data_IF_999119609165
#
_entry.id   IF_999119609165
#
_cell.length_a   1.000
_cell.length_b   1.000
_cell.length_c   1.000
_cell.angle_alpha   90.00
_cell.angle_beta   90.00
_cell.angle_gamma   90.00
#
_symmetry.space_group_name_H-M   'P 1'
#
loop_
_entity.id
_entity.type
_entity.pdbx_description
1 polymer ?
#
# COMPACT_ATOMS: atom_id res chain seq x y z
N UNK A 1 -0.85 -18.40 -17.14
CA UNK A 1 0.02 -18.23 -17.77
C UNK A 1 1.41 -18.52 -18.22
N UNK A 2 1.35 -18.88 -19.35
CA UNK A 2 2.63 -19.94 -19.91
C UNK A 2 3.71 -19.36 -19.73
N UNK A 3 4.64 -19.97 -18.68
CA UNK A 3 6.19 -19.27 -18.76
C UNK A 3 6.46 -20.02 -19.68
N UNK A 4 7.17 -19.60 -21.28
CA UNK A 4 8.32 -19.87 -22.24
C UNK A 4 9.23 -20.29 -21.71
N UNK A 5 9.99 -21.28 -21.41
CA UNK A 5 11.39 -21.47 -21.44
C UNK A 5 11.49 -22.29 -22.67
N UNK A 6 12.61 -21.68 -23.25
CA UNK A 6 13.19 -22.12 -24.65
C UNK A 6 14.33 -23.37 -24.20
N UNK A 7 14.16 -24.65 -24.16
CA UNK A 7 14.94 -25.39 -23.78
C UNK A 7 15.18 -26.31 -25.20
N UNK A 8 16.73 -25.31 -25.45
CA UNK A 8 17.52 -26.08 -26.96
C UNK A 8 18.07 -27.75 -26.18
N UNK A 9 17.15 -28.63 -26.39
CA UNK A 9 17.66 -30.32 -26.44
C UNK A 9 17.01 -30.88 -27.40
N UNK A 10 18.29 -31.69 -28.13
CA UNK A 10 17.57 -31.96 -29.55
C UNK A 10 16.99 -33.68 -29.11
N UNK A 11 15.34 -33.74 -29.73
CA UNK A 11 14.73 -34.44 -28.88
C UNK A 11 13.94 -35.80 -30.02
N UNK A 12 14.45 -37.00 -29.96
CA UNK A 12 14.16 -37.99 -30.86
C UNK A 12 12.57 -38.10 -30.54
N UNK A 13 11.88 -38.84 -31.98
CA UNK A 13 10.23 -38.66 -32.18
C UNK A 13 9.57 -39.91 -31.21
N UNK A 14 9.09 -39.39 -29.94
CA UNK A 14 7.95 -39.80 -29.35
C UNK A 14 7.69 -39.25 -28.17
N UNK A 15 6.07 -39.14 -27.93
CA UNK A 15 5.42 -38.19 -26.48
C UNK A 15 6.17 -37.28 -26.27
N UNK A 16 6.38 -36.49 -27.18
CA UNK A 16 7.54 -35.39 -26.73
C UNK A 16 6.76 -34.33 -26.02
N UNK A 17 5.54 -34.18 -26.21
CA UNK A 17 4.77 -33.22 -25.64
C UNK A 17 4.21 -33.23 -24.09
N UNK A 18 4.62 -34.47 -23.52
CA UNK A 18 4.24 -34.78 -22.28
C UNK A 18 5.84 -34.47 -21.76
N UNK A 19 6.72 -34.97 -21.89
CA UNK A 19 8.06 -35.16 -21.77
C UNK A 19 8.69 -33.20 -21.56
N UNK A 20 8.46 -32.56 -22.91
CA UNK A 20 8.61 -31.22 -22.53
C UNK A 20 7.99 -30.64 -21.62
N UNK A 21 6.53 -30.70 -21.52
CA UNK A 21 6.09 -30.41 -20.49
C UNK A 21 6.41 -30.38 -19.01
N UNK A 22 6.53 -31.62 -18.97
CA UNK A 22 7.46 -32.09 -17.79
C UNK A 22 8.80 -31.06 -17.00
N UNK A 23 9.40 -30.99 -18.15
CA UNK A 23 10.84 -30.56 -17.75
C UNK A 23 10.65 -29.47 -18.12
N UNK A 24 9.63 -28.63 -18.62
CA UNK A 24 9.28 -27.05 -18.73
C UNK A 24 8.65 -26.78 -16.92
N UNK A 25 7.66 -27.64 -16.61
CA UNK A 25 7.51 -27.59 -15.17
C UNK A 25 8.34 -27.54 -14.22
N UNK A 26 8.73 -28.53 -14.71
CA UNK A 26 10.41 -28.48 -12.99
C UNK A 26 11.01 -27.45 -13.68
N UNK A 27 11.39 -27.26 -14.97
CA UNK A 27 12.39 -25.61 -14.39
C UNK A 27 11.73 -24.42 -14.11
N UNK A 28 10.55 -24.46 -14.22
CA UNK A 28 9.57 -23.41 -13.78
C UNK A 28 9.63 -23.69 -12.26
N UNK A 29 9.39 -24.31 -11.55
CA UNK A 29 8.93 -24.54 -10.36
C UNK A 29 10.87 -24.55 -9.83
N UNK A 30 11.88 -24.89 -10.47
CA UNK A 30 13.27 -24.56 -9.71
C UNK A 30 13.57 -23.32 -9.64
N UNK A 31 13.17 -22.32 -10.65
CA UNK A 31 13.39 -20.82 -11.17
C UNK A 31 12.24 -20.17 -9.93
N UNK A 32 11.60 -20.64 -10.03
CA UNK A 32 10.69 -19.64 -8.50
C UNK A 32 11.11 -19.91 -7.26
N UNK A 33 11.43 -21.16 -6.92
CA UNK A 33 12.58 -21.34 -5.44
C UNK A 33 13.80 -20.55 -5.64
N UNK A 34 14.53 -20.18 -6.48
CA UNK A 34 15.55 -19.67 -6.89
C UNK A 34 15.48 -18.26 -6.34
N UNK A 35 13.97 -17.63 -7.14
CA UNK A 35 13.80 -16.19 -6.80
C UNK A 35 13.50 -15.91 -5.77
N UNK A 36 12.59 -16.94 -5.31
CA UNK A 36 12.09 -16.99 -3.53
C UNK A 36 13.61 -16.47 -2.55
N UNK A 37 14.39 -17.34 -2.73
CA UNK A 37 15.54 -17.93 -1.84
C UNK A 37 16.46 -16.62 -2.35
N UNK A 38 16.01 -16.25 -3.26
CA UNK A 38 17.42 -14.47 -3.63
C UNK A 38 16.71 -13.45 -3.04
N UNK A 39 15.43 -13.63 -3.26
CA UNK A 39 14.75 -12.58 -2.62
C UNK A 39 14.82 -12.23 -0.94
N UNK A 40 14.88 -13.26 -0.72
CA UNK A 40 14.64 -13.72 0.80
C UNK A 40 16.45 -13.18 1.71
N UNK A 41 16.96 -13.73 0.59
CA UNK A 41 18.64 -13.36 1.21
C UNK A 41 19.13 -11.89 0.98
N UNK A 42 18.08 -11.23 -0.15
CA UNK A 42 18.78 -9.71 -0.58
C UNK A 42 17.33 -8.59 0.28
N UNK A 43 16.65 -9.22 1.20
CA UNK A 43 16.08 -8.52 2.38
C UNK A 43 14.86 -7.76 1.48
N UNK A 44 14.08 -8.44 0.72
CA UNK A 44 13.24 -8.65 -0.11
C UNK A 44 13.59 -7.37 -1.16
N UNK A 45 14.92 -7.05 -1.82
CA UNK A 45 15.50 -6.25 -2.97
C UNK A 45 14.67 -6.27 -3.93
N UNK A 46 14.49 -4.93 -5.18
CA UNK A 46 14.06 -5.12 -6.30
C UNK A 46 14.14 -6.23 -7.39
N UNK A 47 13.16 -6.16 -8.48
CA UNK A 47 13.63 -7.10 -9.50
C UNK A 47 14.82 -7.11 -9.67
N UNK A 48 15.55 -6.30 -10.02
CA UNK A 48 17.26 -5.96 -10.63
C UNK A 48 17.84 -6.96 -10.18
N UNK A 49 18.16 -6.43 -8.47
CA UNK A 49 19.02 -7.56 -7.97
C UNK A 49 18.57 -8.52 -7.34
N UNK A 50 17.44 -8.89 -8.11
CA UNK A 50 17.20 -10.80 -7.55
C UNK A 50 17.68 -11.53 -9.24
N UNK A 51 17.76 -10.39 -10.06
CA UNK A 51 17.76 -11.25 -11.88
C UNK A 51 19.19 -11.23 -11.80
N UNK A 52 20.19 -10.51 -11.32
CA UNK A 52 21.24 -9.98 -10.99
C UNK A 52 22.36 -11.64 -10.20
N UNK A 53 21.33 -11.57 -9.11
CA UNK A 53 22.08 -12.82 -8.36
C UNK A 53 21.77 -14.24 -8.91
N UNK A 54 20.54 -14.71 -9.81
CA UNK A 54 20.22 -15.37 -9.91
C UNK A 54 21.41 -16.28 -11.76
N UNK A 55 21.99 -16.47 -11.90
CA UNK A 55 22.55 -16.98 -12.59
C UNK A 55 21.58 -18.51 -13.49
N UNK A 56 22.08 -17.40 -14.71
CA UNK A 56 20.84 -17.99 -15.92
C UNK A 56 21.30 -18.87 -16.31
N UNK A 57 20.62 -20.44 -15.71
CA UNK A 57 20.91 -21.64 -16.79
C UNK A 57 19.88 -22.16 -17.58
N UNK A 58 19.11 -20.91 -17.78
CA UNK A 58 17.99 -21.31 -19.33
C UNK A 58 17.77 -19.91 -19.68
N UNK A 59 18.08 -19.59 -20.21
CA UNK A 59 17.42 -18.38 -21.17
C UNK A 59 15.22 -18.00 -21.25
N UNK A 60 15.43 -17.25 -19.83
CA UNK A 60 14.20 -17.04 -19.64
C UNK A 60 13.68 -15.73 -20.36
N UNK A 61 12.87 -16.01 -21.05
CA UNK A 61 11.68 -14.88 -22.29
C UNK A 61 11.16 -13.60 -21.21
N UNK A 62 11.01 -12.85 -21.35
CA UNK A 62 10.69 -11.58 -20.11
C UNK A 62 10.82 -12.16 -18.72
N UNK A 63 11.98 -12.42 -18.20
CA UNK A 63 12.71 -12.74 -17.11
C UNK A 63 12.31 -12.00 -15.67
N UNK A 64 12.09 -10.50 -16.29
CA UNK A 64 11.58 -9.23 -15.41
C UNK A 64 10.51 -9.32 -15.11
N UNK A 65 9.59 -9.79 -15.94
CA UNK A 65 8.19 -9.76 -16.04
C UNK A 65 7.84 -10.78 -14.52
N UNK A 66 8.01 -11.81 -15.43
CA UNK A 66 8.34 -13.42 -14.30
C UNK A 66 8.75 -12.84 -13.02
N UNK A 67 9.75 -12.77 -12.93
CA UNK A 67 10.15 -12.32 -11.37
C UNK A 67 9.24 -11.26 -10.50
N UNK A 68 9.16 -10.46 -11.31
CA UNK A 68 8.25 -8.85 -10.50
C UNK A 68 6.73 -9.60 -10.35
N UNK A 69 6.11 -10.89 -10.93
CA UNK A 69 5.16 -11.51 -10.76
C UNK A 69 5.03 -12.43 -9.50
N UNK A 70 6.26 -13.12 -9.36
CA UNK A 70 6.62 -14.02 -8.55
C UNK A 70 6.70 -13.24 -6.71
N UNK A 71 7.48 -11.74 -6.57
CA UNK A 71 7.44 -10.91 -5.87
C UNK A 71 6.55 -9.85 -5.34
N UNK A 72 5.36 -9.82 -6.32
CA UNK A 72 3.83 -9.13 -6.54
C UNK A 72 3.21 -9.71 -5.15
N UNK A 73 3.79 -11.22 -4.62
CA UNK A 73 2.92 -12.07 -3.69
C UNK A 73 3.41 -11.82 -2.40
N UNK A 74 5.18 -10.89 -2.36
CA UNK A 74 5.64 -10.57 -1.17
C UNK A 74 5.06 -8.93 -0.55
N UNK A 75 4.44 -9.10 0.84
CA UNK A 75 3.68 -7.62 1.44
C UNK A 75 4.98 -6.75 1.51
N UNK A 76 6.52 -7.18 1.82
CA UNK A 76 7.66 -6.39 2.17
C UNK A 76 7.69 -5.89 0.88
N UNK A 77 8.07 -6.26 -0.41
CA UNK A 77 8.24 -5.92 -1.41
C UNK A 77 7.25 -5.04 -1.93
N UNK A 78 5.92 -5.64 -1.74
CA UNK A 78 4.76 -4.45 -2.36
C UNK A 78 4.65 -2.87 -1.45
N UNK A 79 5.46 -3.12 -0.19
CA UNK A 79 5.26 -1.58 0.52
C UNK A 79 6.16 -0.47 0.04
N UNK A 80 7.32 -1.27 -0.81
CA UNK A 80 8.61 -0.35 -0.71
C UNK A 80 8.78 -0.27 -2.51
N UNK A 81 8.41 -1.21 -3.39
CA UNK A 81 8.39 -1.17 -4.44
C UNK A 81 6.72 -1.49 -5.46
N UNK A 82 6.22 -1.30 -4.48
CA UNK A 82 4.54 -1.45 -5.61
C UNK A 82 4.47 -0.09 -5.88
N UNK A 83 3.11 -0.35 -7.05
CA UNK A 83 2.73 1.17 -7.35
C UNK A 83 1.94 1.63 -5.69
N UNK A 84 2.08 3.29 -5.65
CA UNK A 84 1.38 3.89 -4.51
C UNK A 84 -0.37 3.70 -4.95
N UNK A 85 -0.93 3.43 -4.14
CA UNK A 85 -2.17 3.73 -4.11
C UNK A 85 -2.57 5.54 -4.33
N UNK A 86 -3.02 5.84 -5.45
CA UNK A 86 -3.62 6.67 -5.84
C UNK A 86 -4.89 7.06 -5.72
N UNK A 87 -5.28 7.55 -4.58
CA UNK A 87 -7.11 7.95 -3.94
C UNK A 87 -7.05 8.49 -5.43
N UNK A 88 -8.25 8.63 -5.99
CA UNK A 88 -8.66 9.33 -7.32
C UNK A 88 -8.59 11.15 -6.43
N UNK A 89 -7.83 12.25 -6.56
CA UNK A 89 -8.19 13.15 -6.41
C UNK A 89 -10.00 13.47 -6.40
N UNK A 90 -10.57 13.61 -5.26
CA UNK A 90 -11.98 14.30 -5.39
C UNK A 90 -12.01 15.82 -5.97
N UNK A 91 -13.22 16.36 -6.96
CA UNK A 91 -13.08 17.28 -6.40
C UNK A 91 -13.10 18.07 -5.82
N UNK A 92 -12.23 19.12 -5.20
CA UNK A 92 -12.94 19.79 -3.78
C UNK A 92 -14.28 20.76 -3.66
N UNK A 93 -15.00 20.63 -2.60
CA UNK A 93 -16.14 21.05 -2.18
C UNK A 93 -16.02 22.39 -2.87
N UNK A 94 -17.13 23.71 -3.23
CA UNK A 94 -16.85 24.84 -4.09
C UNK A 94 -16.50 25.70 -2.57
N UNK A 95 -17.32 25.06 -2.01
CA UNK A 95 -16.64 25.96 -0.61
C UNK A 95 -14.94 26.29 -0.12
N UNK A 96 -14.37 25.63 -0.10
CA UNK A 96 -13.05 25.49 -0.30
C UNK A 96 -12.24 26.17 -1.07
N UNK A 97 -13.01 26.85 -2.39
CA UNK A 97 -12.43 27.08 -3.48
C UNK A 97 -12.51 28.22 -3.77
N UNK A 98 -14.01 28.88 -3.20
CA UNK A 98 -14.31 30.20 -3.85
C UNK A 98 -13.99 31.07 -2.51
N UNK A 99 -13.00 31.98 -2.77
CA UNK A 99 -13.13 33.25 -1.87
C UNK A 99 -14.18 33.93 -1.31
N UNK A 100 -14.15 33.43 -0.09
CA UNK A 100 -15.08 34.25 1.18
C UNK A 100 -14.87 35.51 1.69
N UNK A 101 -15.57 36.58 2.77
CA UNK A 101 -15.49 37.23 3.44
C UNK A 101 -15.08 36.42 4.66
N UNK A 102 -14.28 37.42 5.11
CA UNK A 102 -14.40 36.56 6.77
C UNK A 102 -15.17 36.49 7.35
N UNK A 103 -15.38 35.30 8.02
CA UNK A 103 -16.81 34.85 8.56
C UNK A 103 -17.63 33.92 8.31
N UNK A 104 -17.66 34.37 7.02
CA UNK A 104 -19.14 34.11 5.72
C UNK A 104 -18.69 32.49 5.58
N UNK A 105 -17.74 31.76 6.03
CA UNK A 105 -17.53 30.32 5.88
C UNK A 105 -16.93 29.93 7.22
N UNK A 106 -17.27 29.31 8.21
CA UNK A 106 -16.56 28.67 9.48
C UNK A 106 -16.82 26.88 9.97
N UNK A 107 -15.32 26.78 9.73
CA UNK A 107 -15.48 24.93 9.97
C UNK A 107 -15.88 25.28 11.44
N UNK A 108 -17.01 23.96 11.57
CA UNK A 108 -17.52 23.41 13.04
C UNK A 108 -16.90 22.09 13.09
N UNK A 109 -15.51 21.52 13.78
CA UNK A 109 -15.44 20.35 14.17
C UNK A 109 -15.79 20.11 15.56
N UNK A 110 -16.98 19.13 15.44
CA UNK A 110 -16.99 18.34 16.75
C UNK A 110 -16.10 17.49 16.82
N UNK A 111 -15.45 17.65 18.37
CA UNK A 111 -14.54 16.69 18.76
C UNK A 111 -15.46 15.12 19.41
N UNK A 112 -15.11 14.51 19.05
CA UNK A 112 -15.23 13.00 19.81
C UNK A 112 -15.55 13.45 21.05
N UNK A 113 -16.72 12.60 22.14
CA UNK A 113 -16.54 13.10 23.56
C UNK A 113 -15.68 12.24 24.28
N UNK A 114 -14.99 13.30 25.27
CA UNK A 114 -13.90 12.92 25.99
C UNK A 114 -14.17 13.06 27.87
N UNK A 115 -13.28 12.35 28.18
CA UNK A 115 -14.28 11.99 29.95
C UNK A 115 -12.89 13.02 30.40
N UNK A 116 -13.28 14.01 31.24
CA UNK A 116 -12.72 15.08 32.07
C UNK A 116 -12.73 14.40 33.63
N UNK A 117 -11.23 14.05 33.93
CA UNK A 117 -11.70 13.80 35.37
C UNK A 117 -11.26 14.97 36.06
N UNK A 118 -12.12 15.18 37.25
CA UNK A 118 -12.11 16.22 38.03
C UNK A 118 -11.18 15.82 39.21
N UNK A 119 -10.60 16.24 40.01
CA UNK A 119 -9.73 16.44 40.81
C UNK A 119 -10.78 16.30 42.64
N UNK A 120 -11.53 16.94 42.18
CA UNK A 120 -12.76 16.45 43.15
C UNK A 120 -13.74 15.56 43.62
N UNK A 121 -14.19 14.87 41.90
CA UNK A 121 -14.93 13.87 42.55
C UNK A 121 -14.66 12.41 41.79
N UNK A 122 -14.97 10.85 41.82
CA UNK A 122 -14.97 10.22 41.04
C UNK A 122 -15.49 10.00 39.94
N UNK A 123 -16.28 10.93 39.94
CA UNK A 123 -17.28 10.75 38.94
C UNK A 123 -17.01 11.58 37.49
N UNK A 124 -16.38 10.57 36.74
CA UNK A 124 -16.06 11.06 35.14
C UNK A 124 -17.14 11.28 34.47
N UNK A 125 -16.80 13.07 34.13
CA UNK A 125 -18.26 13.87 33.02
C UNK A 125 -17.59 13.52 31.69
N UNK A 126 -18.59 13.08 30.83
CA UNK A 126 -18.41 12.77 29.81
C UNK A 126 -18.81 14.29 28.87
N UNK A 127 -17.61 15.02 28.46
CA UNK A 127 -17.91 16.39 27.80
C UNK A 127 -17.27 16.37 26.44
N UNK A 128 -18.58 17.04 25.52
CA UNK A 128 -18.29 16.92 24.16
C UNK A 128 -17.82 18.44 23.77
N UNK A 129 -16.40 18.52 23.47
CA UNK A 129 -16.11 19.52 23.03
C UNK A 129 -16.49 20.18 21.32
N UNK A 130 -16.63 21.63 21.38
CA UNK A 130 -16.53 22.19 19.68
C UNK A 130 -15.50 22.85 19.35
N UNK A 131 -15.20 22.90 18.69
CA UNK A 131 -13.90 23.48 17.87
C UNK A 131 -13.69 23.74 16.87
N UNK A 132 -14.13 25.60 17.04
CA UNK A 132 -14.09 26.75 15.59
C UNK A 132 -13.28 27.07 15.14
N UNK A 133 -12.86 26.92 14.18
CA UNK A 133 -12.02 27.04 13.41
C UNK A 133 -12.52 28.14 11.77
N UNK A 134 -11.90 29.70 12.21
CA UNK A 134 -12.27 30.84 11.15
C UNK A 134 -10.91 30.20 10.21
N UNK A 135 -11.04 29.77 9.20
CA UNK A 135 -10.20 29.54 8.00
C UNK A 135 -9.14 30.64 7.35
N UNK A 136 -9.72 31.76 7.66
CA UNK A 136 -9.20 33.29 7.17
C UNK A 136 -8.27 34.12 7.85
N UNK A 137 -8.04 33.84 9.03
CA UNK A 137 -7.31 34.38 10.16
C UNK A 137 -6.37 33.35 11.14
N UNK A 138 -4.90 33.58 10.19
CA UNK A 138 -4.07 32.83 11.14
C UNK A 138 -4.01 33.56 12.89
N UNK A 139 -4.67 33.58 13.73
CA UNK A 139 -5.26 34.14 14.76
C UNK A 139 -6.51 32.58 15.91
N UNK A 140 -5.37 32.26 16.77
CA UNK A 140 -5.93 31.34 18.07
C UNK A 140 -7.82 30.74 18.23
N UNK A 141 -7.02 29.89 18.36
CA UNK A 141 -8.05 29.06 19.14
C UNK A 141 -8.86 29.54 20.46
N UNK A 142 -9.74 30.06 20.09
CA UNK A 142 -10.61 30.76 21.24
C UNK A 142 -11.53 28.89 21.63
N UNK A 143 -11.18 28.09 22.69
CA UNK A 143 -11.60 27.09 22.94
C UNK A 143 -12.87 27.95 23.93
N UNK A 144 -14.20 27.58 23.63
CA UNK A 144 -15.17 27.80 24.04
C UNK A 144 -15.99 26.87 24.74
N UNK A 145 -15.69 26.72 25.78
CA UNK A 145 -16.00 25.47 26.71
C UNK A 145 -16.88 26.20 27.71
N UNK A 146 -18.13 26.24 26.85
CA UNK A 146 -19.66 26.47 27.41
C UNK A 146 -20.31 25.27 27.71
N UNK A 147 -20.51 24.89 29.09
CA UNK A 147 -20.78 23.47 29.47
C UNK A 147 -22.05 23.84 29.16
N UNK A 148 -22.37 22.97 28.13
CA UNK A 148 -23.73 22.77 27.94
C UNK A 148 -24.65 21.56 28.67
N UNK A 149 -24.81 21.57 29.76
CA UNK A 149 -25.37 20.77 30.90
C UNK A 149 -27.09 20.74 30.98
N UNK A 150 -27.67 20.71 29.98
CA UNK A 150 -28.92 20.19 30.09
C UNK A 150 -29.40 19.19 29.09
N UNK A 151 -30.08 17.72 28.82
CA UNK A 151 -30.48 17.47 30.26
C UNK A 151 -30.14 16.01 30.59
#
# INVERSE_FOLDING_TARGET
MTIRIEVHKKLSKGNVSAILNASVNFATKQLKDRVLGAHSKTHHSGTLVVLALIPVKYWIVQSRQLIRQILQHCAVWLRFHGKSAMEPWTVLPSERVVTSRPFEAIGVEFADPFYIATEYSNNEKKCSGLDLECEILELQSLAICQIFSEE
#
